data_IF_235253546297
#
_entry.id   IF_235253546297
#
_cell.length_a   1.000
_cell.length_b   1.000
_cell.length_c   1.000
_cell.angle_alpha   90.00
_cell.angle_beta   90.00
_cell.angle_gamma   90.00
#
_symmetry.space_group_name_H-M   'P 1'
#
loop_
_entity.id
_entity.type
_entity.pdbx_description
1 polymer ?
#
# COMPACT_ATOMS: atom_id res chain seq x y z
N UNK A 1 20.06 -7.13 13.98
CA UNK A 1 18.97 -7.03 14.06
C UNK A 1 18.29 -7.18 12.59
N UNK A 2 16.90 -7.83 12.90
CA UNK A 2 16.46 -8.63 11.43
C UNK A 2 16.47 -8.18 10.51
N UNK A 3 17.14 -7.75 9.84
CA UNK A 3 16.97 -6.82 8.35
C UNK A 3 16.80 -8.16 7.51
N UNK A 4 15.50 -8.55 7.69
CA UNK A 4 15.41 -9.68 7.23
C UNK A 4 14.71 -8.61 5.71
N UNK A 5 15.47 -9.53 4.15
CA UNK A 5 15.11 -9.32 3.13
C UNK A 5 13.87 -9.39 3.15
N UNK A 6 12.67 -8.47 3.32
CA UNK A 6 11.36 -8.68 3.07
C UNK A 6 10.96 -8.64 1.14
N UNK A 7 11.74 -9.86 0.43
CA UNK A 7 11.27 -9.47 -0.77
C UNK A 7 10.19 -8.68 -1.33
N UNK A 8 11.08 -8.37 -2.33
CA UNK A 8 10.14 -6.78 -2.64
C UNK A 8 8.52 -7.21 -3.60
N UNK A 9 7.59 -8.00 -3.05
CA UNK A 9 6.57 -7.92 -3.63
C UNK A 9 5.75 -6.80 -3.70
N UNK A 10 4.87 -6.66 -4.77
CA UNK A 10 4.11 -5.94 -5.21
C UNK A 10 3.01 -5.48 -3.84
N UNK A 11 2.72 -6.48 -3.18
CA UNK A 11 2.36 -6.51 -1.99
C UNK A 11 2.66 -5.34 -0.49
N UNK A 12 3.87 -5.50 -0.55
CA UNK A 12 4.95 -5.37 0.36
C UNK A 12 5.07 -4.09 -0.09
N UNK A 13 5.34 -3.46 -1.50
CA UNK A 13 5.11 -2.18 -1.55
C UNK A 13 3.87 -1.70 -1.47
N UNK A 14 2.76 -1.72 -1.77
CA UNK A 14 1.60 -1.11 -1.58
C UNK A 14 1.35 -1.02 0.13
N UNK A 15 1.95 -1.68 0.95
CA UNK A 15 1.69 -1.48 2.24
C UNK A 15 2.68 -0.27 2.81
N UNK A 16 3.88 -0.58 2.13
CA UNK A 16 4.76 0.67 2.87
C UNK A 16 4.64 1.80 2.50
N UNK A 17 4.02 2.19 1.09
CA UNK A 17 3.48 3.37 0.45
C UNK A 17 2.06 3.43 1.35
N UNK A 18 1.33 2.92 1.33
CA UNK A 18 0.21 3.28 2.28
C UNK A 18 -0.03 3.71 3.65
N UNK A 19 1.15 3.02 3.95
CA UNK A 19 1.56 3.62 6.08
C UNK A 19 1.52 4.52 5.53
N UNK A 20 2.85 5.23 4.87
CA UNK A 20 3.58 6.75 4.57
C UNK A 20 2.42 7.25 4.58
N UNK A 21 1.66 6.92 3.33
CA UNK A 21 0.75 8.21 2.75
C UNK A 21 -0.65 8.43 3.92
N UNK A 22 -1.16 7.49 4.54
CA UNK A 22 -2.29 7.66 6.09
C UNK A 22 -1.00 8.08 6.83
N UNK A 23 -0.22 7.75 7.46
CA UNK A 23 0.43 8.70 8.48
C UNK A 23 0.57 10.11 7.93
N UNK A 24 0.87 10.61 6.78
CA UNK A 24 0.95 11.70 6.45
C UNK A 24 -0.09 12.64 5.64
N UNK A 25 -1.29 11.84 5.21
CA UNK A 25 -2.09 12.88 4.50
C UNK A 25 -3.33 12.22 5.61
N UNK A 26 -3.53 11.34 6.13
CA UNK A 26 -4.27 10.57 7.07
C UNK A 26 -5.57 9.62 5.98
N UNK A 27 -6.07 8.91 6.09
CA UNK A 27 -6.61 7.96 5.82
C UNK A 27 -8.09 7.98 4.68
N UNK A 28 -8.62 9.31 4.80
CA UNK A 28 -9.72 9.77 3.95
C UNK A 28 -9.07 10.76 2.72
N UNK A 29 -7.57 11.07 3.12
CA UNK A 29 -7.07 11.92 2.24
C UNK A 29 -6.06 11.00 0.97
N UNK A 30 -6.14 9.60 1.01
CA UNK A 30 -5.25 9.30 0.38
C UNK A 30 -6.47 8.19 -0.75
N UNK A 31 -5.54 8.04 -1.54
CA UNK A 31 -6.54 7.60 -2.92
C UNK A 31 -6.45 6.21 -3.25
N UNK A 32 -6.94 5.03 -3.97
CA UNK A 32 -5.93 3.84 -4.69
C UNK A 32 -4.71 4.00 -5.67
N UNK A 33 -5.25 5.63 -6.14
CA UNK A 33 -4.85 5.88 -7.82
C UNK A 33 -3.58 6.96 -6.82
N UNK A 34 -3.54 7.27 -5.97
CA UNK A 34 -2.18 7.80 -4.76
C UNK A 34 -0.97 6.57 -4.92
N UNK A 35 -1.49 5.70 -4.08
CA UNK A 35 -1.01 4.22 -3.85
C UNK A 35 -0.44 4.05 -5.01
N UNK A 36 -0.97 3.40 -6.10
CA UNK A 36 -0.34 2.72 -7.37
C UNK A 36 0.02 3.68 -8.48
N UNK A 37 -0.37 4.80 -8.55
CA UNK A 37 0.63 5.82 -9.13
C UNK A 37 2.33 5.94 -8.37
N UNK A 38 2.66 6.09 -7.11
CA UNK A 38 3.89 5.83 -6.06
C UNK A 38 4.25 4.34 -6.47
N UNK A 39 3.53 3.64 -6.37
CA UNK A 39 4.05 1.93 -6.50
C UNK A 39 4.73 1.66 -7.94
N UNK A 40 4.13 2.77 -8.69
CA UNK A 40 4.33 2.86 -10.54
C UNK A 40 3.59 1.34 -10.96
N UNK A 41 2.10 1.01 -10.43
CA UNK A 41 1.29 -0.24 -11.06
C UNK A 41 0.03 0.68 -11.64
N UNK A 42 -0.38 -0.17 -12.27
CA UNK A 42 -1.82 -0.19 -12.54
C UNK A 42 -3.05 -0.20 -11.15
N UNK A 43 -3.81 0.10 -11.21
CA UNK A 43 -5.37 -0.59 -9.76
C UNK A 43 -5.54 -1.71 -10.32
N UNK A 44 -5.65 -2.34 -11.33
CA UNK A 44 -5.72 -3.60 -11.21
C UNK A 44 -5.18 -4.34 -11.18
N UNK A 45 -3.58 -4.18 -11.17
CA UNK A 45 -2.47 -4.86 -10.33
C UNK A 45 -3.11 -4.79 -8.60
N UNK A 46 -2.77 -3.25 -8.13
CA UNK A 46 -3.02 -2.91 -6.71
C UNK A 46 -4.94 -4.36 -6.13
N UNK A 47 -5.71 -4.33 -7.10
CA UNK A 47 -6.70 -4.96 -6.50
C UNK A 47 -6.77 -7.06 -6.72
N UNK A 48 -5.37 -7.07 -7.28
CA UNK A 48 -4.89 -8.75 -7.43
C UNK A 48 -4.47 -8.97 -5.91
N UNK A 49 -4.48 -7.96 -4.73
CA UNK A 49 -3.45 -8.28 -3.65
C UNK A 49 -4.73 -7.61 -2.37
N UNK A 50 -5.37 -6.69 -2.58
CA UNK A 50 -6.58 -5.68 -1.58
C UNK A 50 -7.64 -5.43 -2.65
N UNK A 51 -8.62 -5.89 -1.92
CA UNK A 51 -10.10 -5.35 -2.26
C UNK A 51 -10.47 -3.72 -2.37
N UNK A 52 -10.03 -3.20 -1.28
CA UNK A 52 -10.38 -1.67 -1.16
C UNK A 52 -9.23 -1.25 -0.40
N UNK A 53 -9.03 0.28 -0.19
CA UNK A 53 -8.34 0.45 0.46
C UNK A 53 -8.42 0.54 1.95
N UNK A 54 -9.66 -0.21 2.54
CA UNK A 54 -9.82 -0.29 4.15
C UNK A 54 -9.19 -1.80 4.52
N UNK A 55 -8.83 -2.67 3.47
CA UNK A 55 -8.63 -3.99 3.84
C UNK A 55 -6.50 -3.82 3.46
N UNK A 56 -6.14 -2.74 2.89
CA UNK A 56 -5.01 -2.10 3.14
C UNK A 56 -5.03 -1.59 4.67
N UNK A 57 -5.47 -0.43 4.90
CA UNK A 57 -5.44 0.05 6.65
C UNK A 57 -5.66 -1.50 7.45
N UNK A 58 -6.78 -2.04 7.28
CA UNK A 58 -6.75 -3.58 8.46
C UNK A 58 -5.70 -4.55 8.34
N UNK A 59 -4.99 -4.37 7.02
CA UNK A 59 -3.28 -5.38 7.11
C UNK A 59 -2.09 -4.65 7.79
N UNK A 60 -2.34 -3.18 7.70
CA UNK A 60 -1.32 -2.42 8.24
C UNK A 60 -1.40 -2.81 9.92
N UNK A 61 -2.22 -2.47 10.54
CA UNK A 61 -3.15 -2.46 11.98
C UNK A 61 -3.51 -3.76 12.32
#
# INVERSE_FOLDING_TARGET
>A
MDSKLIESSTKNKILEIADDFFSRKGYTGVSIRDITGEVGIKESSLYKHFKNKEEILQTIF
#
